data_IF_471238776016
#
_entry.id   IF_471238776016
#
_cell.length_a   1.000
_cell.length_b   1.000
_cell.length_c   1.000
_cell.angle_alpha   90.00
_cell.angle_beta   90.00
_cell.angle_gamma   90.00
#
_symmetry.space_group_name_H-M   'P 1'
#
loop_
_entity.id
_entity.type
_entity.pdbx_description
1 polymer ?
#
# COMPACT_ATOMS: atom_id res chain seq x y z
N UNK A 1 -66.75 52.07 26.65
CA UNK A 1 -65.68 51.04 27.54
C UNK A 1 -66.02 50.06 26.50
N UNK A 2 -65.32 49.45 25.71
CA UNK A 2 -64.32 48.54 25.31
C UNK A 2 -63.95 47.49 26.12
N UNK A 3 -63.55 45.96 25.23
CA UNK A 3 -62.83 45.75 24.46
C UNK A 3 -63.51 44.12 23.74
N UNK A 4 -63.88 44.26 22.37
CA UNK A 4 -62.95 43.91 21.06
C UNK A 4 -62.18 42.49 21.44
N UNK A 5 -63.14 41.27 21.29
CA UNK A 5 -63.32 40.08 20.23
C UNK A 5 -61.78 39.43 19.98
N UNK A 6 -61.89 37.91 20.00
CA UNK A 6 -60.56 36.93 19.54
C UNK A 6 -61.32 36.34 18.73
N UNK A 7 -60.59 36.34 17.14
CA UNK A 7 -60.90 35.13 16.23
C UNK A 7 -59.85 34.91 15.87
N UNK A 8 -59.19 33.73 15.72
CA UNK A 8 -58.92 32.64 14.46
C UNK A 8 -57.45 33.25 13.82
N UNK A 9 -56.67 31.78 13.94
CA UNK A 9 -55.43 31.69 12.90
C UNK A 9 -53.60 32.17 12.53
N UNK A 10 -53.16 30.82 12.19
CA UNK A 10 -52.28 30.70 11.75
C UNK A 10 -50.71 31.12 11.75
N UNK A 11 -50.03 30.11 11.49
CA UNK A 11 -48.12 29.87 11.47
C UNK A 11 -47.64 31.09 11.90
N UNK A 12 -46.19 30.87 11.99
CA UNK A 12 -44.98 30.97 12.00
C UNK A 12 -43.93 30.40 13.16
N UNK A 13 -42.91 29.48 12.19
CA UNK A 13 -41.52 28.97 12.80
C UNK A 13 -40.54 30.27 12.13
N UNK A 14 -40.19 31.40 12.75
CA UNK A 14 -38.70 30.60 13.41
C UNK A 14 -37.83 31.61 15.13
N UNK A 15 -36.48 31.41 14.96
CA UNK A 15 -35.49 31.65 15.53
C UNK A 15 -35.45 31.92 17.61
N UNK A 16 -34.44 30.93 18.06
CA UNK A 16 -33.09 31.53 17.69
C UNK A 16 -32.46 30.76 18.96
N UNK A 17 -31.24 30.59 19.68
CA UNK A 17 -30.66 30.28 20.81
C UNK A 17 -29.22 29.35 20.11
N UNK A 18 -28.29 29.99 20.06
CA UNK A 18 -27.46 30.96 20.81
C UNK A 18 -26.51 31.25 19.67
N UNK A 19 -25.84 32.22 19.73
CA UNK A 19 -24.44 33.38 19.52
C UNK A 19 -23.31 32.92 20.48
N UNK A 20 -22.31 32.88 19.97
CA UNK A 20 -20.63 33.16 20.02
C UNK A 20 -20.20 33.01 21.56
N UNK A 21 -19.23 32.23 21.05
CA UNK A 21 -18.09 32.55 22.27
C UNK A 21 -16.78 32.99 20.86
N UNK A 22 -16.34 33.95 20.99
CA UNK A 22 -15.20 34.97 19.75
C UNK A 22 -14.14 34.11 19.88
N UNK A 23 -13.74 33.93 18.25
CA UNK A 23 -12.09 33.99 18.09
C UNK A 23 -11.02 34.31 18.70
N UNK A 24 -9.71 33.65 18.43
CA UNK A 24 -8.60 33.69 18.17
C UNK A 24 -7.24 33.03 17.61
N UNK A 25 -7.11 33.68 15.90
CA UNK A 25 -6.08 32.70 16.07
C UNK A 25 -5.69 32.35 14.37
N UNK A 26 -6.07 33.23 13.36
CA UNK A 26 -5.71 33.12 12.34
C UNK A 26 -4.20 32.43 11.47
N UNK A 27 -4.92 31.29 11.23
CA UNK A 27 -4.08 30.66 9.99
C UNK A 27 -4.79 30.49 8.80
N UNK A 28 -3.91 30.40 7.60
CA UNK A 28 -4.94 30.41 6.43
C UNK A 28 -5.08 29.06 6.76
N UNK A 29 -6.52 28.51 6.64
CA UNK A 29 -6.17 27.47 7.23
C UNK A 29 -6.86 26.41 5.84
N UNK A 30 -5.92 25.46 5.22
CA UNK A 30 -6.18 25.26 4.06
C UNK A 30 -7.67 23.95 4.13
N UNK A 31 -8.84 24.83 3.62
CA UNK A 31 -10.19 24.05 3.66
C UNK A 31 -10.02 22.42 2.62
N UNK A 32 -8.83 21.51 3.06
CA UNK A 32 -9.23 20.82 1.92
C UNK A 32 -10.58 19.89 2.25
N UNK A 33 -11.78 20.41 1.71
CA UNK A 33 -13.00 19.25 2.00
C UNK A 33 -12.76 17.93 1.20
N UNK A 34 -11.32 17.20 1.55
CA UNK A 34 -11.50 15.88 0.80
C UNK A 34 -12.96 15.00 1.49
N UNK A 35 -14.05 14.94 0.57
CA UNK A 35 -15.34 13.88 0.69
C UNK A 35 -14.54 12.55 1.57
N UNK A 36 -14.68 11.82 2.72
CA UNK A 36 -14.34 10.48 2.98
C UNK A 36 -15.51 9.81 2.05
N UNK A 37 -14.92 8.58 1.49
CA UNK A 37 -15.81 7.74 0.69
C UNK A 37 -15.00 6.05 1.05
N UNK A 38 -16.07 5.01 0.65
CA UNK A 38 -15.51 3.70 0.77
C UNK A 38 -13.77 3.71 0.45
N UNK A 39 -13.45 4.29 -0.41
CA UNK A 39 -12.09 3.66 -0.98
C UNK A 39 -10.65 4.63 0.06
N UNK A 40 -11.04 6.02 -0.09
CA UNK A 40 -10.09 6.57 1.09
C UNK A 40 -10.45 6.89 2.56
N UNK A 41 -11.81 6.12 2.85
CA UNK A 41 -11.96 6.07 4.57
C UNK A 41 -10.55 5.41 5.14
N UNK A 42 -10.06 3.92 4.56
CA UNK A 42 -9.64 2.95 5.21
C UNK A 42 -8.09 3.84 5.67
N UNK A 43 -7.70 4.53 4.88
CA UNK A 43 -6.52 5.05 4.77
C UNK A 43 -6.59 6.36 5.33
N UNK A 44 -7.51 6.92 5.32
CA UNK A 44 -7.65 8.22 6.18
C UNK A 44 -7.72 7.61 7.84
N UNK A 45 -8.42 6.75 8.29
CA UNK A 45 -8.38 6.13 9.17
C UNK A 45 -6.90 5.79 10.12
N UNK A 46 -6.30 4.81 9.09
CA UNK A 46 -4.93 4.64 9.30
C UNK A 46 -3.95 5.96 9.52
N UNK A 47 -4.48 7.05 8.80
CA UNK A 47 -3.45 8.09 9.23
C UNK A 47 -4.05 8.86 10.65
N UNK A 48 -5.38 8.76 10.68
CA UNK A 48 -5.43 9.24 12.16
C UNK A 48 -5.44 8.56 13.29
N UNK A 49 -5.06 7.29 13.16
CA UNK A 49 -4.71 6.29 14.15
C UNK A 49 -2.81 6.81 14.42
N UNK A 50 -2.37 7.36 13.36
CA UNK A 50 -1.23 7.81 13.54
C UNK A 50 -0.56 9.03 14.26
N UNK A 51 -1.87 9.73 14.23
CA UNK A 51 -1.73 11.11 15.41
C UNK A 51 -1.65 10.50 16.60
N UNK A 52 -1.94 9.59 17.11
CA UNK A 52 -1.76 8.98 18.47
C UNK A 52 -0.64 8.61 18.97
N UNK A 53 0.28 8.44 17.87
CA UNK A 53 1.88 7.68 17.82
C UNK A 53 2.55 8.91 18.23
N UNK A 54 3.84 8.84 18.86
CA UNK A 54 4.77 10.05 19.62
C UNK A 54 5.92 9.90 19.24
N UNK A 55 6.43 8.93 18.08
CA UNK A 55 7.36 9.21 17.33
C UNK A 55 7.14 8.87 16.08
N UNK A 56 8.20 9.13 14.96
CA UNK A 56 8.25 9.01 13.38
C UNK A 56 8.21 7.70 12.92
N UNK A 57 9.14 6.77 14.17
CA UNK A 57 9.77 5.20 14.37
C UNK A 57 8.23 4.63 14.24
N UNK A 58 7.24 4.92 15.02
CA UNK A 58 6.06 4.18 15.52
C UNK A 58 5.18 4.50 13.76
N UNK A 59 5.26 5.64 13.42
CA UNK A 59 4.01 5.83 12.25
C UNK A 59 4.89 5.18 11.16
N UNK A 60 6.32 5.27 11.18
CA UNK A 60 7.19 4.60 9.93
C UNK A 60 6.72 3.06 9.97
N UNK A 61 6.96 2.33 11.52
CA UNK A 61 6.75 1.12 11.60
C UNK A 61 4.85 0.84 11.20
N UNK A 62 4.11 1.10 11.69
CA UNK A 62 2.64 1.00 11.23
C UNK A 62 2.40 0.95 9.48
N UNK A 63 2.95 2.22 8.88
CA UNK A 63 2.87 1.98 7.79
C UNK A 63 3.76 1.36 6.66
N UNK A 64 4.51 0.64 7.54
CA UNK A 64 5.57 -0.19 6.65
C UNK A 64 4.42 -2.01 6.91
N UNK A 65 4.21 -1.94 8.17
CA UNK A 65 3.71 -3.15 8.53
C UNK A 65 2.23 -3.36 7.46
N UNK A 66 1.58 -2.33 7.55
CA UNK A 66 -0.14 -1.93 7.01
C UNK A 66 0.36 -2.15 5.22
N UNK A 67 1.57 -1.49 4.41
CA UNK A 67 1.60 -1.28 3.37
C UNK A 67 2.75 -2.40 2.69
N UNK A 68 3.52 -2.17 3.61
CA UNK A 68 5.12 -3.50 2.97
C UNK A 68 4.27 -4.69 2.25
N UNK A 69 4.75 -4.76 0.91
CA UNK A 69 4.44 -5.99 -0.06
C UNK A 69 5.69 -7.07 0.22
N UNK A 70 6.50 -7.09 1.11
CA UNK A 70 7.63 -7.84 1.24
C UNK A 70 6.98 -8.83 2.01
N UNK A 71 7.45 -10.25 1.65
CA UNK A 71 6.69 -11.38 2.31
C UNK A 71 5.75 -11.70 1.67
N UNK A 72 5.05 -10.47 0.60
CA UNK A 72 3.55 -11.06 0.16
C UNK A 72 3.76 -12.18 -0.16
N UNK A 73 3.30 -13.49 -0.44
CA UNK A 73 2.96 -14.80 -0.62
C UNK A 73 2.63 -14.52 -2.39
N UNK A 74 1.50 -13.97 -2.68
CA UNK A 74 0.51 -13.90 -4.02
C UNK A 74 1.68 -13.55 -4.79
N UNK A 75 2.74 -11.77 -4.64
CA UNK A 75 3.32 -11.55 -5.44
C UNK A 75 4.60 -12.52 -5.53
N UNK A 76 4.68 -13.54 -4.67
CA UNK A 76 6.32 -14.37 -4.74
C UNK A 76 5.71 -14.99 -5.91
N UNK A 77 4.70 -16.01 -5.88
CA UNK A 77 3.77 -17.07 -6.28
C UNK A 77 3.46 -16.39 -8.03
N UNK A 78 2.99 -15.11 -8.25
CA UNK A 78 2.94 -14.61 -9.20
C UNK A 78 4.33 -14.51 -10.18
N UNK A 79 5.49 -13.94 -9.82
CA UNK A 79 6.59 -14.23 -10.33
C UNK A 79 7.01 -15.30 -10.50
N UNK A 80 6.79 -16.49 -9.54
CA UNK A 80 7.05 -17.57 -9.66
C UNK A 80 6.52 -18.26 -10.84
N UNK A 81 5.42 -18.34 -10.91
CA UNK A 81 4.57 -18.53 -12.12
C UNK A 81 5.26 -17.48 -13.57
N UNK A 82 5.50 -16.75 -13.47
CA UNK A 82 6.08 -16.00 -14.88
C UNK A 82 7.81 -16.66 -14.71
N UNK A 83 8.36 -16.66 -14.08
CA UNK A 83 9.76 -17.80 -14.33
C UNK A 83 9.63 -18.83 -15.11
N UNK A 84 8.74 -19.88 -14.16
CA UNK A 84 8.86 -21.05 -14.93
C UNK A 84 8.04 -21.39 -15.93
N UNK A 85 7.59 -20.05 -16.71
CA UNK A 85 6.64 -19.96 -18.26
C UNK A 85 7.73 -19.16 -19.11
N UNK A 86 8.37 -18.51 -18.63
CA UNK A 86 9.37 -18.10 -19.34
C UNK A 86 10.08 -19.02 -20.19
N UNK A 87 9.89 -18.62 -21.46
CA UNK A 87 11.32 -19.67 -22.68
C UNK A 87 11.95 -18.40 -23.74
N UNK A 88 13.12 -19.17 -23.77
CA UNK A 88 14.07 -18.26 -24.64
C UNK A 88 13.22 -18.25 -25.87
N UNK A 89 12.55 -19.18 -26.60
CA UNK A 89 12.02 -18.92 -27.88
C UNK A 89 13.13 -18.76 -29.09
N UNK A 90 12.97 -17.65 -29.63
CA UNK A 90 12.95 -16.56 -30.53
C UNK A 90 13.73 -15.44 -30.33
N UNK A 91 13.88 -15.32 -28.95
CA UNK A 91 15.21 -14.17 -28.43
C UNK A 91 16.51 -14.74 -28.53
N UNK A 92 17.56 -13.80 -28.31
CA UNK A 92 18.89 -14.19 -27.80
C UNK A 92 19.03 -14.75 -27.04
N UNK A 93 19.84 -15.81 -26.38
CA UNK A 93 20.33 -16.04 -24.87
C UNK A 93 20.19 -14.91 -24.11
N UNK A 94 21.19 -13.67 -24.69
CA UNK A 94 21.45 -12.67 -24.04
C UNK A 94 19.97 -11.69 -23.25
N UNK A 95 18.96 -11.68 -24.22
CA UNK A 95 17.88 -11.24 -23.99
C UNK A 95 17.07 -12.34 -22.69
N UNK A 96 17.45 -13.20 -23.41
CA UNK A 96 16.39 -14.51 -22.53
C UNK A 96 16.99 -14.08 -20.37
N UNK A 97 18.45 -14.71 -21.04
CA UNK A 97 18.76 -14.29 -19.38
C UNK A 97 18.55 -12.80 -18.51
N UNK A 98 18.77 -11.63 -19.49
CA UNK A 98 18.32 -10.45 -19.09
C UNK A 98 16.71 -10.54 -18.73
N UNK A 99 15.79 -11.32 -19.19
CA UNK A 99 14.56 -11.11 -18.45
C UNK A 99 14.34 -11.96 -16.99
N UNK A 100 15.01 -12.99 -17.14
CA UNK A 100 15.16 -13.89 -15.84
C UNK A 100 15.84 -12.82 -14.67
N UNK A 101 17.03 -12.33 -15.35
CA UNK A 101 17.49 -11.61 -14.08
C UNK A 101 16.24 -10.49 -13.72
N UNK A 102 15.70 -9.84 -14.38
CA UNK A 102 15.12 -9.10 -13.58
C UNK A 102 13.84 -9.47 -13.20
N UNK A 103 13.32 -10.91 -13.17
CA UNK A 103 12.22 -11.67 -12.69
C UNK A 103 12.46 -11.75 -11.37
N UNK A 104 14.34 -12.49 -11.26
CA UNK A 104 14.47 -12.74 -10.16
C UNK A 104 15.25 -11.74 -8.78
N UNK A 105 15.38 -10.40 -9.75
CA UNK A 105 15.57 -9.09 -8.87
C UNK A 105 14.08 -8.77 -8.47
N UNK A 106 13.06 -9.00 -9.14
CA UNK A 106 11.49 -9.01 -8.72
C UNK A 106 11.08 -9.59 -7.24
N UNK A 107 11.66 -11.15 -7.49
CA UNK A 107 11.34 -11.91 -6.88
C UNK A 107 12.63 -11.37 -5.25
N UNK A 108 13.55 -11.69 -5.96
CA UNK A 108 14.57 -11.25 -4.32
C UNK A 108 13.86 -9.60 -3.57
N UNK A 109 13.26 -9.09 -3.77
CA UNK A 109 12.35 -7.88 -3.47
C UNK A 109 11.42 -7.62 -2.62
N UNK A 110 10.37 -9.13 -3.06
CA UNK A 110 9.62 -9.57 -2.39
C UNK A 110 9.85 -10.93 -0.92
N UNK A 111 11.02 -11.29 -1.37
CA UNK A 111 11.15 -12.49 -0.44
C UNK A 111 12.10 -11.77 0.81
N UNK A 112 11.51 -12.00 1.79
CA UNK A 112 11.73 -11.68 3.66
C UNK A 112 12.96 -12.49 3.94
N UNK A 113 14.00 -13.14 3.35
CA UNK A 113 15.12 -13.67 3.69
C UNK A 113 15.58 -12.57 4.66
N UNK A 114 15.73 -13.33 6.05
CA UNK A 114 16.43 -12.42 6.97
C UNK A 114 18.00 -12.96 7.46
N UNK A 115 19.08 -13.30 6.89
CA UNK A 115 19.86 -13.83 7.37
C UNK A 115 20.88 -13.40 8.94
N UNK A 116 20.52 -14.81 9.41
CA UNK A 116 21.78 -14.29 10.83
C UNK A 116 22.78 -14.46 11.33
N UNK A 117 23.63 -14.95 9.56
CA UNK A 117 24.79 -15.55 9.78
C UNK A 117 25.32 -15.53 8.77
N UNK A 118 26.53 -15.07 8.58
CA UNK A 118 27.69 -15.35 7.43
C UNK A 118 27.73 -16.42 6.54
N UNK A 119 27.76 -17.69 7.66
CA UNK A 119 27.83 -18.96 6.87
C UNK A 119 26.66 -19.27 6.19
N UNK A 120 25.44 -19.65 6.77
CA UNK A 120 24.01 -19.47 6.22
C UNK A 120 23.72 -17.92 5.12
N UNK A 121 24.01 -17.18 5.08
CA UNK A 121 24.11 -16.87 3.97
C UNK A 121 24.88 -16.88 2.44
N UNK A 122 26.22 -17.68 2.79
CA UNK A 122 26.67 -17.92 1.72
C UNK A 122 26.17 -19.41 1.18
N UNK A 123 25.33 -19.98 2.62
CA UNK A 123 24.51 -21.51 2.00
C UNK A 123 23.43 -21.20 1.08
N UNK A 124 22.48 -20.10 1.59
CA UNK A 124 21.64 -19.36 0.93
C UNK A 124 21.86 -18.86 -0.84
N UNK A 125 23.04 -18.48 -0.35
CA UNK A 125 23.50 -17.91 -1.81
C UNK A 125 23.89 -18.82 -3.43
N UNK A 126 23.82 -20.33 -2.22
CA UNK A 126 24.47 -20.91 -3.53
C UNK A 126 23.60 -21.61 -3.62
N UNK A 127 22.47 -22.31 -2.84
CA UNK A 127 21.37 -22.80 -3.03
C UNK A 127 20.18 -21.99 -4.21
N UNK A 128 20.09 -20.63 -4.00
CA UNK A 128 19.87 -19.96 -4.85
C UNK A 128 20.62 -19.67 -6.07
N UNK A 129 21.53 -19.55 -6.14
CA UNK A 129 22.09 -19.54 -7.64
C UNK A 129 21.48 -20.89 -8.60
N UNK A 130 21.79 -22.32 -7.69
CA UNK A 130 21.81 -23.76 -8.54
C UNK A 130 19.98 -23.50 -8.49
N UNK A 131 19.01 -23.00 -8.06
CA UNK A 131 18.21 -22.81 -8.57
C UNK A 131 17.85 -22.28 -10.32
N UNK A 132 18.25 -21.45 -9.72
CA UNK A 132 18.68 -19.67 -10.74
C UNK A 132 19.26 -20.47 -12.23
N UNK A 133 20.11 -21.55 -12.07
CA UNK A 133 20.34 -22.27 -12.90
C UNK A 133 19.92 -23.19 -13.67
N UNK A 134 18.91 -23.87 -13.06
CA UNK A 134 17.95 -24.90 -13.41
C UNK A 134 16.72 -24.36 -13.91
N UNK A 135 16.49 -23.06 -13.62
CA UNK A 135 15.48 -22.02 -14.05
C UNK A 135 15.60 -21.85 -15.42
N UNK A 136 17.09 -21.13 -15.50
CA UNK A 136 17.45 -20.67 -17.53
C UNK A 136 17.68 -21.81 -18.09
N UNK A 137 18.09 -23.16 -17.73
CA UNK A 137 18.66 -24.29 -18.16
C UNK A 137 16.81 -24.91 -18.74
N UNK A 138 15.85 -25.02 -17.89
CA UNK A 138 14.42 -25.57 -18.25
C UNK A 138 13.81 -24.43 -18.84
N UNK A 139 14.24 -23.70 -19.35
CA UNK A 139 13.69 -22.56 -20.40
C UNK A 139 14.56 -22.29 -22.17
N UNK A 140 15.49 -22.61 -21.59
CA UNK A 140 16.44 -22.79 -23.03
C UNK A 140 15.90 -23.79 -24.35
N UNK A 141 16.42 -23.04 -25.49
CA UNK A 141 16.05 -24.32 -26.58
C UNK A 141 16.82 -25.35 -27.00
N UNK A 142 15.98 -26.13 -27.17
CA UNK A 142 17.15 -27.61 -27.22
C UNK A 142 17.71 -27.48 -27.88
N UNK A 143 18.43 -26.32 -28.82
CA UNK A 143 19.42 -26.31 -29.96
C UNK A 143 20.93 -26.22 -29.12
N UNK A 144 20.55 -25.91 -27.55
CA UNK A 144 21.55 -25.78 -26.55
C UNK A 144 21.38 -26.85 -25.44
N UNK A 145 20.45 -27.63 -25.65
CA UNK A 145 20.76 -28.76 -24.52
C UNK A 145 21.59 -29.73 -24.75
#
# INVERSE_FOLDING_TARGET
MSKVSEATNTSTVPASEALAIHALGELPNIQVTYRLNGKNYLQWSQLKSCMFFTTTKEIWDVVNETYSKVCDATQIFEIKTRISATRQGDRSITEYANILKSLWQELDHYQCLKMMCSEDAALLKRFVVKERIFEFLAGLNVEYD
#
